data_IF_219604829760
#
_entry.id   IF_219604829760
#
_cell.length_a   1.000
_cell.length_b   1.000
_cell.length_c   1.000
_cell.angle_alpha   90.00
_cell.angle_beta   90.00
_cell.angle_gamma   90.00
#
_symmetry.space_group_name_H-M   'P 1'
#
loop_
_entity.id
_entity.type
_entity.pdbx_description
1 polymer ?
#
# COMPACT_ATOMS: atom_id res chain seq x y z
N UNK A 1 24.63 -2.87 36.44
CA UNK A 1 23.59 -2.84 35.33
C UNK A 1 24.01 -3.40 34.37
N UNK A 2 22.79 -3.72 33.16
CA UNK A 2 23.05 -4.70 32.22
C UNK A 2 23.71 -4.30 31.29
N UNK A 3 24.40 -5.35 30.11
CA UNK A 3 25.46 -4.71 29.93
C UNK A 3 24.93 -5.31 28.38
N UNK A 4 25.27 -4.08 27.66
CA UNK A 4 24.92 -3.85 26.12
C UNK A 4 24.65 -5.15 25.46
N UNK A 5 23.64 -5.12 24.71
CA UNK A 5 23.54 -6.50 24.02
C UNK A 5 24.37 -7.07 22.75
N UNK A 6 24.91 -6.00 21.97
CA UNK A 6 26.23 -6.01 21.20
C UNK A 6 27.35 -5.33 21.30
N UNK A 7 27.99 -4.79 22.65
CA UNK A 7 28.79 -4.51 23.20
C UNK A 7 29.36 -4.80 24.64
N UNK A 8 29.73 -6.24 25.19
CA UNK A 8 29.56 -6.76 26.66
C UNK A 8 30.23 -6.07 27.81
N UNK A 9 31.23 -5.38 27.20
CA UNK A 9 32.17 -4.58 28.02
C UNK A 9 31.34 -2.72 28.44
N UNK A 10 30.32 -2.73 27.78
CA UNK A 10 29.62 -1.41 27.87
C UNK A 10 28.43 -1.81 28.80
N UNK A 11 27.94 -1.17 30.31
CA UNK A 11 27.05 -1.00 30.87
C UNK A 11 25.89 -0.15 30.21
N UNK A 12 24.91 -0.40 30.30
CA UNK A 12 23.62 0.82 30.02
C UNK A 12 22.21 0.24 30.41
N UNK A 13 21.66 1.46 30.77
CA UNK A 13 20.43 1.27 31.39
C UNK A 13 19.39 1.89 29.94
N UNK A 14 19.64 1.72 29.52
CA UNK A 14 18.52 2.22 28.06
C UNK A 14 18.22 1.08 27.20
N UNK A 15 17.33 0.76 27.00
CA UNK A 15 16.59 -0.77 26.50
C UNK A 15 15.56 -0.22 25.06
N UNK A 16 15.65 -1.34 23.80
CA UNK A 16 14.73 -1.04 22.71
C UNK A 16 13.58 -1.23 23.26
N UNK A 17 12.65 -0.15 22.40
CA UNK A 17 11.13 0.22 22.83
C UNK A 17 10.61 -1.50 22.25
N UNK A 18 10.92 -2.32 21.44
CA UNK A 18 10.19 -3.10 20.46
C UNK A 18 11.11 -4.18 21.46
N UNK A 19 12.02 -5.00 21.48
CA UNK A 19 12.82 -5.92 21.43
C UNK A 19 13.42 -5.61 23.21
N UNK A 20 13.37 -5.00 24.03
CA UNK A 20 13.79 -4.87 25.35
C UNK A 20 14.74 -5.01 25.59
N UNK A 21 15.82 -5.73 24.43
CA UNK A 21 17.51 -5.44 24.70
C UNK A 21 17.84 -4.55 24.98
N UNK A 22 18.85 -4.44 25.58
CA UNK A 22 19.90 -3.39 26.44
C UNK A 22 20.86 -2.74 25.55
N UNK A 23 20.62 -1.17 25.05
CA UNK A 23 21.67 -1.03 23.85
C UNK A 23 22.71 0.22 24.33
N UNK A 24 23.38 0.34 24.24
CA UNK A 24 24.44 1.16 24.16
C UNK A 24 24.40 2.56 23.22
N UNK A 25 24.75 3.85 23.34
CA UNK A 25 24.75 5.02 22.76
C UNK A 25 25.22 5.09 21.16
N UNK A 26 25.82 4.27 21.28
CA UNK A 26 26.55 4.09 19.31
C UNK A 26 25.73 3.50 18.67
N UNK A 27 24.69 2.40 19.97
CA UNK A 27 23.89 1.73 18.39
C UNK A 27 21.95 1.48 18.44
N UNK A 28 21.77 2.68 19.23
CA UNK A 28 20.26 3.30 19.27
C UNK A 28 20.57 3.87 17.72
N UNK A 29 18.98 4.16 17.44
CA UNK A 29 18.46 5.03 16.84
C UNK A 29 17.66 5.76 17.55
N UNK A 30 17.25 7.03 17.58
CA UNK A 30 16.24 8.19 18.11
C UNK A 30 14.99 8.01 16.91
N UNK A 31 13.91 7.59 18.04
CA UNK A 31 12.44 7.61 17.07
C UNK A 31 11.42 8.29 17.65
N UNK A 32 10.50 9.02 16.74
CA UNK A 32 9.39 9.52 17.70
C UNK A 32 8.91 9.12 18.78
N UNK A 33 9.05 7.60 19.39
CA UNK A 33 8.25 6.57 20.16
C UNK A 33 9.73 6.29 21.17
N UNK A 34 10.82 6.97 20.93
CA UNK A 34 12.02 6.38 21.82
C UNK A 34 13.13 5.45 21.14
N UNK A 35 13.59 5.15 21.97
CA UNK A 35 15.05 4.29 21.39
C UNK A 35 14.87 2.90 20.63
N UNK A 36 15.65 2.82 19.83
CA UNK A 36 15.41 1.54 18.78
C UNK A 36 16.72 0.96 18.57
N UNK A 37 16.86 -0.02 19.00
CA UNK A 37 18.27 -0.90 17.90
C UNK A 37 18.63 -0.78 16.31
N UNK A 38 19.63 -0.99 16.32
CA UNK A 38 19.86 -1.33 14.61
C UNK A 38 19.19 -2.43 13.86
N UNK A 39 18.99 -3.47 14.37
CA UNK A 39 18.18 -4.35 14.09
C UNK A 39 15.92 -3.99 13.66
N UNK A 40 16.47 -3.57 14.78
CA UNK A 40 14.44 -3.21 15.10
C UNK A 40 14.20 -1.58 14.02
N UNK A 41 15.56 -0.80 13.89
CA UNK A 41 15.10 0.55 13.38
C UNK A 41 15.51 -0.15 12.01
N UNK A 42 16.13 -1.18 10.99
CA UNK A 42 15.90 -1.26 10.23
C UNK A 42 14.58 -2.10 9.74
N UNK A 43 13.64 -2.60 10.30
CA UNK A 43 12.20 -3.01 10.39
C UNK A 43 11.60 -1.69 10.17
N UNK A 44 11.88 -0.24 10.49
CA UNK A 44 10.54 0.59 10.35
C UNK A 44 10.30 0.66 8.97
N UNK A 45 8.74 1.40 9.24
CA UNK A 45 8.51 1.15 8.41
C UNK A 45 8.48 1.64 6.35
N UNK A 46 9.52 2.69 7.06
CA UNK A 46 9.97 3.75 5.97
C UNK A 46 10.49 2.39 4.88
N UNK A 47 11.19 1.63 5.28
CA UNK A 47 11.63 0.10 4.49
C UNK A 47 11.11 -0.73 3.69
N UNK A 48 9.68 -0.76 4.27
CA UNK A 48 8.75 -1.36 3.84
C UNK A 48 7.88 -0.70 2.53
N UNK A 49 8.62 0.64 2.49
CA UNK A 49 7.95 1.58 1.46
C UNK A 49 7.87 1.77 -0.15
N UNK A 50 9.56 0.41 -0.40
CA UNK A 50 9.85 0.24 -1.42
C UNK A 50 8.85 -1.06 -1.68
N UNK A 51 8.41 -0.82 -3.05
CA UNK A 51 7.20 -1.38 -3.64
C UNK A 51 8.70 -2.09 -5.06
N UNK A 52 8.52 -3.96 -4.16
CA UNK A 52 9.31 -4.35 -5.40
C UNK A 52 8.58 -4.15 -6.84
N UNK A 53 9.97 -4.14 -8.07
CA UNK A 53 8.81 -3.93 -9.27
C UNK A 53 8.32 -5.52 -9.83
N UNK A 54 8.08 -6.31 -9.20
CA UNK A 54 7.42 -7.51 -9.37
C UNK A 54 5.72 -7.04 -8.93
N UNK A 55 6.32 -7.08 -7.40
CA UNK A 55 4.71 -6.32 -7.04
C UNK A 55 4.39 -5.49 -7.86
N UNK A 56 5.10 -4.27 -8.38
CA UNK A 56 4.00 -3.70 -8.72
C UNK A 56 3.43 -3.99 -10.33
N UNK A 57 3.94 -4.84 -10.70
CA UNK A 57 3.81 -5.44 -11.77
C UNK A 57 2.65 -6.59 -11.87
N UNK A 58 2.77 -7.08 -10.86
CA UNK A 58 1.40 -7.93 -10.36
C UNK A 58 0.18 -7.00 -10.01
N UNK A 59 0.15 -6.12 -9.28
CA UNK A 59 -0.52 -5.12 -8.94
C UNK A 59 -1.45 -4.53 -10.56
N UNK A 60 -0.78 -4.06 -11.19
CA UNK A 60 -0.85 -3.61 -12.78
C UNK A 60 -1.79 -4.37 -13.24
N UNK A 61 -1.47 -5.77 -13.85
CA UNK A 61 -1.97 -7.25 -13.89
C UNK A 61 -3.02 -7.19 -13.40
N UNK A 62 -3.50 -6.87 -11.99
CA UNK A 62 -4.77 -7.49 -11.47
C UNK A 62 -5.79 -6.28 -11.48
N UNK A 63 -5.15 -4.75 -11.36
CA UNK A 63 -6.09 -4.09 -11.61
C UNK A 63 -6.22 -3.77 -13.00
N UNK A 64 -5.68 -3.98 -14.03
CA UNK A 64 -6.25 -3.94 -15.31
C UNK A 64 -7.14 -4.98 -15.65
N UNK A 65 -7.09 -6.16 -15.15
CA UNK A 65 -7.80 -7.63 -15.29
C UNK A 65 -9.20 -6.95 -15.12
N UNK A 66 -9.13 -6.65 -13.64
CA UNK A 66 -10.46 -5.99 -12.87
C UNK A 66 -11.07 -5.01 -12.94
N UNK A 67 -10.19 -4.00 -13.92
CA UNK A 67 -10.67 -3.26 -14.46
C UNK A 67 -11.55 -3.16 -15.85
N UNK A 68 -10.54 -4.07 -16.90
CA UNK A 68 -11.75 -4.52 -18.21
C UNK A 68 -12.86 -5.40 -17.95
N UNK A 69 -12.33 -6.30 -17.02
CA UNK A 69 -13.30 -7.39 -16.76
C UNK A 69 -14.57 -6.90 -15.87
N UNK A 70 -14.40 -5.91 -15.37
CA UNK A 70 -15.62 -5.16 -14.32
C UNK A 70 -16.30 -4.47 -15.01
N UNK A 71 -15.87 -3.54 -16.27
CA UNK A 71 -16.67 -2.23 -17.00
C UNK A 71 -17.23 -3.09 -17.99
N UNK A 72 -16.79 -4.28 -18.88
CA UNK A 72 -17.24 -5.16 -19.65
C UNK A 72 -18.49 -5.52 -19.50
N UNK A 73 -18.30 -6.47 -17.67
CA UNK A 73 -19.61 -6.67 -16.98
C UNK A 73 -20.87 -5.16 -16.81
N UNK A 74 -20.54 -4.21 -16.72
CA UNK A 74 -21.17 -2.96 -16.50
C UNK A 74 -21.85 -2.66 -18.01
N UNK A 75 -20.88 -2.62 -18.93
CA UNK A 75 -21.56 -2.72 -20.64
C UNK A 75 -22.67 -3.70 -21.09
N UNK A 76 -22.52 -4.64 -20.33
CA UNK A 76 -23.32 -5.63 -21.27
C UNK A 76 -24.60 -5.51 -19.97
N UNK A 77 -24.43 -5.80 -18.88
CA UNK A 77 -25.80 -5.68 -18.01
C UNK A 77 -26.74 -4.31 -18.21
N UNK A 78 -26.25 -3.63 -18.77
CA UNK A 78 -26.61 -1.47 -19.15
C UNK A 78 -27.15 -1.22 -17.83
N UNK A 79 -25.95 -2.09 -16.51
CA UNK A 79 -26.02 -1.44 -15.23
C UNK A 79 -25.14 -0.25 -14.74
N UNK A 80 -25.48 0.95 -15.54
CA UNK A 80 -25.21 1.75 -15.80
C UNK A 80 -25.50 3.11 -14.00
N UNK A 81 -25.51 2.44 -13.14
CA UNK A 81 -26.22 3.25 -11.99
C UNK A 81 -24.48 3.76 -11.47
N UNK A 82 -24.24 4.74 -10.94
CA UNK A 82 -23.74 5.63 -9.95
C UNK A 82 -22.89 4.66 -9.04
N UNK A 83 -23.53 4.03 -8.13
CA UNK A 83 -23.22 2.75 -7.23
C UNK A 83 -22.13 1.73 -8.06
N UNK A 84 -22.94 1.51 -8.89
CA UNK A 84 -22.08 -0.08 -9.42
C UNK A 84 -20.18 0.90 -10.12
N UNK A 85 -19.96 2.36 -10.99
CA UNK A 85 -19.22 2.42 -11.19
C UNK A 85 -18.11 2.79 -9.62
N UNK A 86 -18.81 3.28 -8.51
CA UNK A 86 -17.90 3.43 -7.52
C UNK A 86 -17.47 2.02 -7.26
N UNK A 87 -18.36 0.92 -6.69
CA UNK A 87 -17.91 -0.41 -6.82
C UNK A 87 -16.81 -0.82 -7.39
N UNK A 88 -17.05 -0.85 -8.56
CA UNK A 88 -16.01 -1.01 -9.41
C UNK A 88 -14.53 -0.28 -9.29
N UNK A 89 -14.74 0.95 -9.12
CA UNK A 89 -13.24 1.85 -8.40
C UNK A 89 -12.68 1.05 -7.01
N UNK A 90 -13.66 0.57 -6.21
CA UNK A 90 -13.00 0.27 -5.50
C UNK A 90 -12.79 -1.50 -5.30
N UNK A 91 -13.23 -2.30 -5.69
CA UNK A 91 -12.87 -3.36 -6.27
C UNK A 91 -11.40 -3.68 -7.58
N UNK A 92 -10.95 -2.62 -7.90
CA UNK A 92 -10.09 -2.82 -8.60
C UNK A 92 -8.61 -1.92 -8.05
N UNK A 93 -8.95 -1.39 -7.03
CA UNK A 93 -8.26 -0.72 -6.04
C UNK A 93 -8.31 -2.05 -4.74
N UNK A 94 -8.90 -2.52 -4.58
CA UNK A 94 -8.78 -3.82 -3.73
C UNK A 94 -7.52 -4.49 -4.41
N UNK A 95 -8.42 -4.72 -5.71
CA UNK A 95 -7.59 -5.90 -6.43
C UNK A 95 -5.97 -5.91 -6.59
N UNK A 96 -5.71 -4.33 -6.82
CA UNK A 96 -4.17 -4.07 -6.76
C UNK A 96 -3.43 -3.98 -5.33
N UNK A 97 -4.29 -3.81 -4.41
CA UNK A 97 -3.54 -3.75 -2.96
C UNK A 97 -3.14 -5.35 -2.21
N UNK A 98 -4.66 -5.99 -2.79
CA UNK A 98 -3.72 -7.75 -2.35
C UNK A 98 -2.74 -8.24 -3.37
N UNK A 99 -2.53 -7.74 -4.45
CA UNK A 99 -1.76 -7.82 -5.73
C UNK A 99 -0.09 -7.33 -5.09
N UNK A 100 -0.86 -6.39 -4.27
CA UNK A 100 1.05 -5.65 -3.92
C UNK A 100 1.34 -6.65 -2.81
N UNK A 101 0.74 -7.53 -1.97
CA UNK A 101 1.14 -7.54 -0.65
C UNK A 101 0.18 -6.66 0.26
N UNK A 102 -0.49 -6.09 -0.58
CA UNK A 102 -1.00 -4.79 1.02
C UNK A 102 -0.15 -3.79 1.07
N UNK A 103 0.84 -3.37 0.44
CA UNK A 103 1.59 -2.03 0.30
C UNK A 103 1.15 -1.29 -0.34
N UNK A 104 0.38 0.07 0.26
CA UNK A 104 0.41 1.59 0.46
C UNK A 104 1.03 2.33 0.15
N UNK A 105 1.01 2.75 -1.47
CA UNK A 105 1.75 3.76 -1.73
C UNK A 105 1.16 4.46 -3.11
N UNK A 106 1.75 5.58 -3.41
CA UNK A 106 1.25 6.45 -4.31
C UNK A 106 1.23 5.36 -6.03
N UNK A 107 2.76 4.80 -5.97
CA UNK A 107 2.43 4.26 -7.35
C UNK A 107 1.73 3.33 -7.92
N UNK A 108 0.94 2.41 -6.22
CA UNK A 108 0.41 1.65 -6.83
C UNK A 108 -1.63 2.10 -6.76
N UNK A 109 -1.39 3.35 -6.25
CA UNK A 109 -2.86 3.93 -6.32
C UNK A 109 -3.13 4.57 -7.64
N UNK A 110 -1.61 5.42 -8.67
CA UNK A 110 -1.55 5.25 -9.88
C UNK A 110 -2.03 4.10 -10.87
N UNK A 111 -1.35 2.81 -10.66
CA UNK A 111 -1.28 1.90 -11.25
C UNK A 111 -3.08 1.14 -10.91
N UNK A 112 -3.51 1.19 -10.03
CA UNK A 112 -5.14 1.10 -9.94
C UNK A 112 -6.40 1.79 -10.69
N UNK A 113 -5.61 3.58 -10.55
CA UNK A 113 -6.84 4.45 -11.36
C UNK A 113 -6.21 4.10 -12.59
N UNK A 114 -4.92 3.74 -13.16
CA UNK A 114 -4.44 3.64 -14.88
C UNK A 114 -5.74 2.54 -15.10
N UNK A 115 -5.48 1.13 -14.52
CA UNK A 115 -6.28 -0.16 -14.67
C UNK A 115 -7.81 0.31 -14.66
N UNK A 116 -8.61 1.19 -14.08
CA UNK A 116 -9.76 1.48 -13.94
C UNK A 116 -9.73 2.50 -15.38
N UNK A 117 -8.69 3.32 -15.42
CA UNK A 117 -9.01 4.30 -16.83
C UNK A 117 -9.01 3.32 -17.97
N UNK A 118 -8.54 2.51 -18.37
CA UNK A 118 -8.18 1.60 -19.31
C UNK A 118 -9.30 0.68 -19.48
N UNK A 119 -9.78 0.22 -18.47
CA UNK A 119 -11.16 -0.97 -18.47
C UNK A 119 -11.93 0.03 -19.13
N UNK A 120 -12.57 1.39 -18.55
CA UNK A 120 -13.49 1.96 -18.49
C UNK A 120 -13.97 2.83 -19.84
N UNK A 121 -12.30 3.26 -20.72
CA UNK A 121 -12.13 3.27 -21.67
C UNK A 121 -12.95 2.20 -23.00
N UNK A 122 -11.91 1.17 -22.54
CA UNK A 122 -12.08 0.10 -23.50
C UNK A 122 -13.59 -0.49 -23.54
N UNK A 123 -14.32 0.00 -22.79
CA UNK A 123 -16.12 -0.38 -22.70
C UNK A 123 -16.62 0.46 -22.86
N UNK A 124 -16.28 1.67 -23.69
CA UNK A 124 -16.69 2.63 -24.06
C UNK A 124 -18.12 3.68 -23.13
N UNK A 125 -17.45 3.65 -21.66
CA UNK A 125 -18.57 3.81 -20.77
C UNK A 125 -18.11 5.85 -20.06
N UNK A 126 -18.98 6.46 -20.53
CA UNK A 126 -18.43 7.89 -20.75
C UNK A 126 -17.75 8.71 -19.77
N UNK A 127 -17.10 9.40 -19.96
CA UNK A 127 -16.54 10.33 -19.21
C UNK A 127 -16.74 10.33 -18.10
N UNK A 128 -18.02 10.76 -17.32
CA UNK A 128 -18.60 10.50 -15.72
C UNK A 128 -18.03 9.21 -15.10
N UNK A 129 -18.13 8.10 -15.90
CA UNK A 129 -17.73 6.85 -15.37
C UNK A 129 -16.37 6.58 -15.02
N UNK A 130 -15.85 6.82 -16.56
CA UNK A 130 -14.34 7.31 -15.91
C UNK A 130 -13.62 8.19 -14.57
N UNK A 131 -14.69 8.98 -14.46
CA UNK A 131 -13.80 10.17 -13.71
C UNK A 131 -14.20 9.33 -11.99
N UNK A 132 -15.37 9.12 -11.83
CA UNK A 132 -15.76 8.95 -10.60
C UNK A 132 -15.41 7.35 -10.27
N UNK A 133 -15.37 6.42 -11.37
CA UNK A 133 -14.45 4.95 -10.89
C UNK A 133 -12.90 5.24 -10.58
N UNK A 134 -12.17 6.46 -10.80
CA UNK A 134 -10.71 6.57 -10.81
C UNK A 134 -10.42 7.00 -9.67
N UNK A 135 -11.21 8.19 -9.42
CA UNK A 135 -11.15 9.04 -8.36
C UNK A 135 -11.77 7.59 -6.48
N UNK A 136 -12.20 6.83 -7.03
CA UNK A 136 -12.93 5.85 -6.26
C UNK A 136 -11.78 4.68 -5.81
N UNK A 137 -11.35 4.59 -6.95
CA UNK A 137 -9.91 3.41 -6.79
C UNK A 137 -8.82 4.20 -5.80
N UNK A 138 -8.62 5.06 -6.68
CA UNK A 138 -7.14 6.07 -5.73
C UNK A 138 -7.57 6.54 -4.19
N UNK A 139 -8.63 7.17 -4.12
CA UNK A 139 -9.07 7.20 -2.48
C UNK A 139 -9.36 6.33 -2.05
N UNK A 140 -9.21 4.72 -2.44
CA UNK A 140 -10.04 3.41 -1.61
C UNK A 140 -8.45 2.90 -1.45
N UNK A 141 -7.41 3.01 -2.27
CA UNK A 141 -5.79 3.02 -1.56
C UNK A 141 -5.59 3.92 -0.83
N UNK A 142 -5.39 5.17 -1.08
CA UNK A 142 -4.74 6.23 -0.25
C UNK A 142 -5.71 6.26 1.32
N UNK A 143 -6.95 6.34 1.28
CA UNK A 143 -7.28 6.72 2.39
C UNK A 143 -7.82 5.89 3.34
N UNK A 144 -7.48 4.60 3.50
CA UNK A 144 -7.57 3.25 4.20
C UNK A 144 -6.56 3.17 5.26
N UNK A 145 -5.69 4.70 5.83
CA UNK A 145 -4.39 4.81 6.67
C UNK A 145 -4.99 3.97 8.09
N UNK A 146 -5.70 3.16 8.67
CA UNK A 146 -5.93 2.54 10.12
C UNK A 146 -5.49 0.86 9.89
#
# INVERSE_FOLDING_TARGET
>A
MPQCAFHPNVETSVRCVECDRPICPKDFVTTPVGYKCKECARQLPSARRVVKPRQLALAALASAGAGIGGAFLIAITGLGFWLVTILLGMLTGEAARRASGGHRSAAIAAVAGAGVLLGTFLAGLGLAAMAISTVAAVLYVTSNRW
#
